data_IF_515967247307
#
_entry.id   IF_515967247307
#
_cell.length_a   1.000
_cell.length_b   1.000
_cell.length_c   1.000
_cell.angle_alpha   90.00
_cell.angle_beta   90.00
_cell.angle_gamma   90.00
#
_symmetry.space_group_name_H-M   'P 1'
#
loop_
_entity.id
_entity.type
_entity.pdbx_description
1 polymer ?
#
# COMPACT_ATOMS: atom_id res chain seq x y z
N UNK A 1 8.24 -20.08 -17.98
CA UNK A 1 8.56 -18.73 -17.26
C UNK A 1 9.41 -18.07 -16.36
N UNK A 2 10.20 -17.83 -15.97
CA UNK A 2 11.05 -17.88 -14.70
C UNK A 2 11.51 -16.41 -14.65
N UNK A 3 12.00 -15.78 -12.80
CA UNK A 3 11.92 -14.54 -12.58
C UNK A 3 13.42 -14.15 -13.64
N UNK A 4 13.94 -14.78 -14.27
CA UNK A 4 15.21 -14.79 -14.60
C UNK A 4 15.07 -14.48 -16.59
N UNK A 5 13.89 -14.85 -16.76
CA UNK A 5 13.67 -14.76 -18.07
C UNK A 5 13.51 -13.08 -18.38
N UNK A 6 13.79 -12.56 -19.76
CA UNK A 6 13.44 -11.38 -20.17
C UNK A 6 12.17 -10.70 -20.05
N UNK A 7 12.24 -9.54 -19.53
CA UNK A 7 11.03 -8.45 -19.53
C UNK A 7 10.45 -8.44 -21.34
N UNK A 8 11.12 -8.21 -21.62
CA UNK A 8 10.57 -7.95 -23.50
C UNK A 8 9.80 -9.41 -23.93
N UNK A 9 10.99 -9.75 -23.74
CA UNK A 9 10.32 -11.27 -24.11
C UNK A 9 9.05 -12.05 -23.83
N UNK A 10 9.58 -12.25 -22.10
CA UNK A 10 8.00 -12.28 -21.56
C UNK A 10 6.49 -11.57 -21.95
N UNK A 11 6.75 -10.67 -22.41
CA UNK A 11 5.55 -9.74 -22.84
C UNK A 11 5.11 -9.61 -24.10
N UNK A 12 6.84 -9.96 -24.84
CA UNK A 12 5.84 -10.34 -26.48
C UNK A 12 4.96 -11.57 -26.46
N UNK A 13 5.72 -12.97 -25.55
CA UNK A 13 5.16 -13.91 -25.81
C UNK A 13 3.54 -13.84 -25.45
N UNK A 14 3.25 -12.91 -23.79
CA UNK A 14 1.77 -13.72 -23.56
C UNK A 14 0.97 -12.71 -24.82
N UNK A 15 1.38 -11.51 -25.35
CA UNK A 15 1.11 -10.82 -26.28
C UNK A 15 0.44 -11.66 -27.80
N UNK A 16 1.47 -12.65 -27.81
CA UNK A 16 1.28 -13.52 -28.94
C UNK A 16 2.14 -12.99 -30.06
N UNK A 17 3.00 -12.28 -29.93
CA UNK A 17 4.18 -11.71 -30.67
C UNK A 17 5.36 -12.95 -30.95
N UNK A 18 5.80 -13.31 -31.78
CA UNK A 18 7.26 -13.62 -32.09
C UNK A 18 8.24 -13.56 -31.44
N UNK A 19 8.85 -13.92 -30.56
CA UNK A 19 10.40 -13.43 -29.74
C UNK A 19 11.31 -12.75 -31.01
N UNK A 20 11.58 -13.34 -32.46
CA UNK A 20 12.05 -12.95 -33.66
C UNK A 20 11.71 -11.54 -34.33
N UNK A 21 10.53 -11.42 -34.14
CA UNK A 21 9.60 -10.25 -34.29
C UNK A 21 10.31 -9.11 -33.66
N UNK A 22 11.36 -8.28 -34.28
CA UNK A 22 11.53 -7.25 -33.32
C UNK A 22 11.15 -5.33 -34.13
N UNK A 23 9.96 -5.80 -34.86
CA UNK A 23 9.31 -4.18 -35.51
C UNK A 23 8.78 -3.69 -34.49
N UNK A 24 7.52 -4.43 -33.59
CA UNK A 24 6.96 -3.87 -32.46
C UNK A 24 8.34 -3.34 -30.75
N UNK A 25 9.22 -4.11 -30.80
CA UNK A 25 9.96 -3.64 -29.64
C UNK A 25 10.20 -2.41 -29.13
N UNK A 26 9.94 -1.46 -29.89
CA UNK A 26 10.35 -0.09 -29.38
C UNK A 26 9.21 0.78 -29.01
N UNK A 27 7.92 0.37 -29.74
CA UNK A 27 6.83 0.51 -28.87
C UNK A 27 5.87 -0.16 -27.41
N UNK A 28 6.67 -1.62 -27.60
CA UNK A 28 6.31 -2.77 -26.42
C UNK A 28 7.32 -1.86 -24.91
N UNK A 29 8.64 -1.04 -25.81
CA UNK A 29 9.67 -1.11 -24.04
C UNK A 29 9.02 0.04 -23.62
N UNK A 30 8.35 1.30 -24.58
CA UNK A 30 7.91 2.33 -24.28
C UNK A 30 6.81 1.84 -23.43
N UNK A 31 5.90 1.12 -23.82
CA UNK A 31 4.88 0.76 -22.83
C UNK A 31 4.99 0.21 -21.49
N UNK A 32 6.33 -0.70 -21.86
CA UNK A 32 6.42 -1.12 -20.53
C UNK A 32 7.47 -0.28 -19.56
N UNK A 33 8.10 0.78 -19.78
CA UNK A 33 8.69 1.65 -19.00
C UNK A 33 7.42 2.20 -18.68
N UNK A 34 6.29 2.98 -19.41
CA UNK A 34 5.53 3.49 -18.36
C UNK A 34 5.18 3.22 -17.53
N UNK A 35 4.95 1.45 -17.60
CA UNK A 35 3.99 0.59 -16.32
C UNK A 35 5.15 0.38 -15.75
N UNK A 36 6.34 0.44 -15.61
CA UNK A 36 7.33 0.12 -14.60
C UNK A 36 7.44 1.64 -13.78
N UNK A 37 6.64 2.54 -14.05
CA UNK A 37 6.69 3.93 -13.92
C UNK A 37 5.87 3.92 -12.77
N UNK A 38 4.51 3.51 -13.20
CA UNK A 38 3.43 3.48 -12.45
C UNK A 38 3.46 2.58 -11.03
N UNK A 39 4.45 1.07 -11.22
CA UNK A 39 4.63 -0.08 -10.68
C UNK A 39 5.22 0.96 -9.01
N UNK A 40 6.37 1.83 -9.70
CA UNK A 40 7.57 2.72 -8.66
C UNK A 40 6.33 3.54 -7.84
N UNK A 41 5.25 4.30 -8.57
CA UNK A 41 4.63 5.15 -7.43
C UNK A 41 3.37 3.87 -6.90
N UNK A 42 3.54 2.42 -6.94
CA UNK A 42 2.79 2.44 -6.56
C UNK A 42 3.43 1.26 -4.89
N UNK A 43 5.05 1.73 -4.79
CA UNK A 43 5.91 0.77 -4.16
C UNK A 43 6.33 -0.13 -4.00
N UNK A 44 6.21 -0.67 -5.37
CA UNK A 44 6.81 -1.78 -6.15
C UNK A 44 7.70 -1.84 -6.78
N UNK A 45 9.16 -2.52 -6.15
CA UNK A 45 10.79 -2.59 -7.20
C UNK A 45 11.36 -1.34 -6.86
N UNK A 46 12.32 -1.26 -7.43
CA UNK A 46 13.00 -0.36 -6.77
C UNK A 46 12.88 1.10 -6.96
N UNK A 47 13.47 2.26 -5.44
CA UNK A 47 12.88 3.25 -5.28
C UNK A 47 13.20 4.19 -6.21
N UNK A 48 14.19 3.67 -6.63
CA UNK A 48 14.82 4.91 -7.85
C UNK A 48 14.30 5.05 -9.19
N UNK A 49 13.44 4.02 -9.50
CA UNK A 49 12.53 3.46 -10.94
C UNK A 49 13.67 2.26 -11.75
N UNK A 50 12.75 2.05 -12.42
CA UNK A 50 13.56 0.77 -13.19
C UNK A 50 12.87 0.99 -14.75
N UNK A 51 13.69 1.04 -15.72
CA UNK A 51 13.30 0.82 -17.03
C UNK A 51 14.28 0.10 -17.90
N UNK A 52 13.92 -0.41 -18.92
CA UNK A 52 14.46 -1.40 -19.91
C UNK A 52 14.65 -0.82 -21.12
N UNK A 53 15.68 -1.20 -21.61
CA UNK A 53 16.24 -0.58 -22.72
C UNK A 53 16.23 -1.65 -24.25
N UNK A 54 16.07 -2.82 -23.65
CA UNK A 54 16.63 -4.04 -24.58
C UNK A 54 16.02 -5.29 -24.13
N UNK A 55 15.90 -6.53 -24.93
CA UNK A 55 15.46 -7.85 -24.38
C UNK A 55 16.96 -8.66 -23.15
N UNK A 56 17.59 -7.78 -22.70
CA UNK A 56 18.58 -7.89 -21.76
C UNK A 56 18.11 -8.15 -20.03
N UNK A 57 17.07 -6.82 -19.92
CA UNK A 57 16.72 -6.79 -18.65
C UNK A 57 15.98 -8.17 -18.35
N UNK A 58 15.90 -8.36 -17.10
CA UNK A 58 15.31 -9.83 -16.73
C UNK A 58 14.19 -8.96 -15.83
N UNK A 59 13.21 -9.79 -15.32
CA UNK A 59 12.32 -9.16 -14.13
C UNK A 59 13.00 -9.67 -12.83
N UNK A 60 14.19 -10.48 -13.19
CA UNK A 60 14.39 -10.36 -11.64
C UNK A 60 15.52 -9.04 -11.29
N UNK A 61 15.67 -8.18 -12.26
CA UNK A 61 16.56 -6.93 -11.94
C UNK A 61 15.39 -5.80 -11.44
N UNK A 62 14.33 -5.80 -11.61
CA UNK A 62 12.90 -5.57 -11.18
C UNK A 62 12.34 -5.99 -10.03
N UNK A 63 12.12 -7.19 -9.52
CA UNK A 63 11.65 -7.93 -8.30
C UNK A 63 12.73 -9.12 -7.68
N UNK A 64 13.02 -9.12 -6.63
CA UNK A 64 13.89 -10.59 -6.08
C UNK A 64 12.62 -11.06 -5.29
N UNK A 65 11.23 -10.69 -5.67
CA UNK A 65 10.19 -11.36 -4.15
C UNK A 65 9.63 -12.28 -5.35
N UNK A 66 10.17 -13.62 -5.55
CA UNK A 66 9.25 -14.54 -6.75
C UNK A 66 7.58 -14.66 -6.45
N UNK A 67 7.20 -14.14 -5.02
CA UNK A 67 6.15 -14.30 -4.95
C UNK A 67 5.11 -13.22 -5.11
N UNK A 68 5.54 -11.70 -5.33
CA UNK A 68 4.95 -10.48 -6.22
C UNK A 68 5.14 -11.26 -7.30
N UNK A 69 6.23 -11.57 -7.97
CA UNK A 69 6.71 -11.82 -9.53
C UNK A 69 5.19 -12.09 -10.53
N UNK A 70 4.56 -13.18 -10.35
CA UNK A 70 4.13 -13.32 -10.56
C UNK A 70 2.71 -12.55 -10.92
N UNK A 71 2.63 -11.61 -9.58
CA UNK A 71 0.88 -10.27 -9.85
C UNK A 71 2.07 -9.50 -10.67
N UNK A 72 3.43 -8.77 -10.23
CA UNK A 72 3.62 -7.99 -10.85
C UNK A 72 3.21 -7.68 -12.98
N UNK A 73 3.46 -9.56 -12.99
CA UNK A 73 4.35 -9.81 -14.39
C UNK A 73 2.51 -10.04 -15.44
N UNK A 74 1.08 -10.10 -14.33
CA UNK A 74 -0.16 -10.35 -14.82
C UNK A 74 -0.26 -8.71 -14.82
N UNK A 75 -0.22 -8.19 -14.15
CA UNK A 75 -0.41 -6.36 -14.33
C UNK A 75 -0.17 -6.08 -14.99
N UNK A 76 1.22 -5.61 -15.02
CA UNK A 76 2.08 -5.38 -16.65
C UNK A 76 1.33 -5.64 -18.22
N UNK A 77 1.31 -7.57 -17.92
CA UNK A 77 0.97 -7.54 -19.52
C UNK A 77 -0.80 -6.93 -19.73
N UNK A 78 -1.18 -6.93 -18.61
CA UNK A 78 -3.26 -6.71 -19.03
C UNK A 78 -2.66 -4.75 -19.23
N UNK A 79 -2.26 -4.11 -18.44
CA UNK A 79 -1.78 -2.93 -18.71
C UNK A 79 -0.79 -2.17 -20.31
N UNK A 80 -0.12 -3.29 -20.67
CA UNK A 80 0.77 -3.41 -22.08
C UNK A 80 -0.24 -3.73 -23.40
N UNK A 81 -1.22 -4.54 -23.04
CA UNK A 81 -2.08 -5.24 -23.59
C UNK A 81 -3.09 -4.23 -24.40
N UNK A 82 -3.73 -3.49 -23.03
CA UNK A 82 -4.62 -2.09 -23.39
C UNK A 82 -3.90 -1.18 -24.22
N UNK A 83 -2.46 -0.94 -24.03
CA UNK A 83 -1.83 0.01 -24.63
C UNK A 83 -1.37 -0.02 -26.07
N UNK A 84 -1.20 -1.28 -26.24
CA UNK A 84 -0.55 -1.71 -27.62
C UNK A 84 -1.72 -2.76 -28.42
N UNK A 85 -2.43 -3.27 -27.76
CA UNK A 85 -3.57 -4.37 -28.56
C UNK A 85 -4.65 -3.89 -27.99
N UNK A 86 -5.61 -3.00 -27.70
CA UNK A 86 -6.90 -3.15 -26.57
C UNK A 86 -7.79 -3.99 -27.41
N UNK A 87 -9.00 -4.81 -26.55
CA UNK A 87 -9.41 -5.66 -26.98
C UNK A 87 -10.85 -4.74 -27.78
N UNK A 88 -11.58 -5.35 -28.51
CA UNK A 88 -12.38 -4.55 -29.65
C UNK A 88 -13.87 -5.09 -28.66
N UNK A 89 -13.76 -5.67 -28.27
CA UNK A 89 -14.93 -6.53 -27.29
C UNK A 89 -15.22 -5.11 -25.82
N UNK A 90 -15.98 -4.62 -25.58
CA UNK A 90 -16.47 -3.28 -24.31
C UNK A 90 -16.46 -4.43 -23.17
N UNK A 91 -17.38 -5.78 -23.37
CA UNK A 91 -17.46 -6.76 -22.11
C UNK A 91 -15.68 -6.68 -21.50
N UNK A 92 -14.90 -7.30 -22.44
CA UNK A 92 -13.81 -7.88 -22.44
C UNK A 92 -12.79 -6.44 -21.42
N UNK A 93 -13.10 -6.06 -22.47
CA UNK A 93 -12.18 -4.07 -21.77
C UNK A 93 -12.80 -4.01 -20.60
N UNK A 94 -13.96 -3.81 -19.98
CA UNK A 94 -13.73 -3.90 -18.36
C UNK A 94 -13.93 -4.98 -17.61
N UNK A 95 -13.71 -5.90 -18.26
CA UNK A 95 -13.26 -6.96 -17.64
C UNK A 95 -11.36 -6.65 -16.85
N UNK A 96 -11.10 -6.41 -18.19
CA UNK A 96 -9.17 -5.78 -18.04
C UNK A 96 -9.22 -4.91 -17.23
N UNK A 97 -9.85 -3.66 -16.99
CA UNK A 97 -9.96 -2.95 -16.29
C UNK A 97 -10.12 -3.06 -14.87
N UNK A 98 -11.18 -3.71 -14.57
CA UNK A 98 -11.78 -4.35 -13.06
C UNK A 98 -10.26 -4.91 -12.61
N UNK A 99 -10.07 -6.17 -13.30
CA UNK A 99 -9.04 -6.66 -13.16
C UNK A 99 -7.46 -6.16 -12.86
N UNK A 100 -7.32 -4.88 -13.24
CA UNK A 100 -5.99 -3.70 -13.22
C UNK A 100 -6.42 -3.22 -12.02
N UNK A 101 -7.63 -2.97 -11.62
CA UNK A 101 -7.28 -1.64 -10.43
C UNK A 101 -7.25 -2.91 -9.17
N UNK A 102 -8.01 -4.32 -9.39
CA UNK A 102 -7.95 -5.09 -8.26
C UNK A 102 -5.92 -5.57 -8.30
N UNK A 103 -5.71 -5.54 -9.28
CA UNK A 103 -4.03 -5.68 -9.45
C UNK A 103 -2.93 -4.78 -8.41
N UNK A 104 -3.78 -3.13 -8.94
CA UNK A 104 -2.90 -1.95 -8.43
C UNK A 104 -3.54 -2.55 -7.03
N UNK A 105 -4.59 -2.53 -6.59
CA UNK A 105 -4.83 -2.53 -4.91
C UNK A 105 -3.94 -3.33 -4.20
N UNK A 106 -3.83 -4.26 -4.86
CA UNK A 106 -3.44 -5.97 -3.81
C UNK A 106 -1.76 -5.26 -3.94
N UNK A 107 -0.96 -4.87 -4.78
CA UNK A 107 0.01 -4.22 -5.11
C UNK A 107 0.54 -2.93 -4.19
N UNK A 108 -0.24 -2.24 -4.38
CA UNK A 108 0.16 -1.11 -2.84
C UNK A 108 -0.45 -1.58 -1.65
N UNK A 109 -1.10 -2.48 -1.37
CA UNK A 109 -1.39 -3.29 0.39
C UNK A 109 -0.01 -3.93 0.26
N UNK A 110 0.85 -4.83 -0.40
CA UNK A 110 1.29 -5.67 -0.74
C UNK A 110 3.31 -4.91 -0.46
N UNK A 111 2.83 -3.44 -1.07
CA UNK A 111 4.06 -2.74 -0.62
C UNK A 111 4.19 -2.29 0.54
N UNK A 112 3.00 -1.61 1.00
CA UNK A 112 2.76 -1.16 2.49
C UNK A 112 3.19 -1.95 3.52
N UNK A 113 2.62 -3.11 3.26
CA UNK A 113 3.76 -4.24 4.16
C UNK A 113 4.71 -4.86 4.19
N UNK A 114 5.47 -4.60 3.21
CA UNK A 114 7.05 -4.44 3.03
C UNK A 114 7.94 -3.96 3.87
N UNK A 115 6.94 -2.06 3.82
CA UNK A 115 8.00 -1.39 4.61
C UNK A 115 7.46 -1.28 5.91
N UNK A 116 7.10 -2.53 6.79
CA UNK A 116 6.83 -2.40 8.18
C UNK A 116 8.04 -3.68 8.46
N UNK A 117 9.00 -2.55 9.10
CA UNK A 117 10.21 -3.33 10.07
C UNK A 117 9.03 -4.80 10.89
N UNK A 118 9.23 -5.85 10.45
CA UNK A 118 8.80 -7.15 11.50
C UNK A 118 9.11 -7.07 13.37
N UNK A 119 10.27 -5.78 13.71
CA UNK A 119 11.02 -5.56 14.54
C UNK A 119 10.30 -4.23 15.42
N UNK A 120 9.53 -2.86 14.27
CA UNK A 120 8.88 -1.90 14.67
C UNK A 120 7.85 -2.64 15.70
N UNK A 121 7.48 -2.15 17.08
CA UNK A 121 6.12 -2.32 17.53
C UNK A 121 5.49 -1.85 16.66
N UNK A 122 4.09 -2.36 16.68
CA UNK A 122 3.12 -1.61 15.81
C UNK A 122 2.81 -0.77 16.08
N UNK A 123 3.07 0.42 14.82
CA UNK A 123 3.41 2.15 15.12
C UNK A 123 1.37 2.42 15.01
N UNK A 124 0.66 2.35 16.02
CA UNK A 124 -0.51 2.18 15.97
C UNK A 124 -0.19 4.20 16.18
N UNK A 125 -1.08 3.96 14.17
CA UNK A 125 -0.58 5.24 13.72
C UNK A 125 -2.13 6.23 14.02
N UNK A 126 -1.98 7.02 15.25
CA UNK A 126 -3.18 7.58 15.76
C UNK A 126 -2.87 7.61 17.78
N UNK A 127 -1.87 6.87 18.20
CA UNK A 127 -1.74 7.03 19.83
C UNK A 127 -1.22 8.25 19.87
N UNK A 128 -1.67 9.50 20.19
CA UNK A 128 -1.50 10.72 20.68
C UNK A 128 -1.68 11.07 21.98
N UNK A 129 -0.59 11.21 23.16
CA UNK A 129 -0.58 11.73 24.17
C UNK A 129 -1.99 12.95 24.58
N UNK A 130 -2.45 12.58 25.00
CA UNK A 130 -3.79 13.21 25.33
C UNK A 130 -3.21 13.86 26.95
N UNK A 131 -2.95 15.36 26.92
CA UNK A 131 -2.56 15.57 28.23
C UNK A 131 -3.90 16.00 29.28
N UNK A 132 -3.57 15.51 30.67
CA UNK A 132 -5.09 15.35 31.53
C UNK A 132 -5.85 16.83 31.05
N UNK A 133 -7.25 16.99 30.71
CA UNK A 133 -7.70 17.99 31.43
C UNK A 133 -7.95 17.82 32.75
N UNK A 134 -7.42 18.87 33.30
CA UNK A 134 -8.05 19.40 34.53
C UNK A 134 -9.67 19.53 34.91
N UNK A 135 -10.46 18.69 35.40
CA UNK A 135 -11.95 18.68 35.95
C UNK A 135 -11.79 19.78 36.91
N UNK A 136 -12.74 20.22 37.31
CA UNK A 136 -13.29 21.37 37.98
C UNK A 136 -14.29 20.49 38.92
N UNK A 137 -14.28 19.90 40.02
CA UNK A 137 -15.69 19.46 40.44
C UNK A 137 -15.99 20.69 41.66
N UNK A 138 -17.16 20.84 41.29
CA UNK A 138 -18.28 21.43 42.44
C UNK A 138 -18.71 20.88 43.13
N UNK A 139 -18.85 20.74 44.70
CA UNK A 139 -19.74 19.98 45.34
C UNK A 139 -20.97 20.93 45.97
N UNK A 140 -22.12 20.81 45.57
CA UNK A 140 -23.11 22.03 45.91
C UNK A 140 -23.85 21.11 46.77
N UNK A 141 -24.50 22.21 47.81
CA UNK A 141 -25.72 21.88 48.91
C UNK A 141 -26.96 21.87 48.01
N UNK A 142 -28.00 21.08 49.01
CA UNK A 142 -29.27 21.24 48.82
C UNK A 142 -29.84 22.23 47.98
N UNK A 143 -29.38 23.52 47.99
CA UNK A 143 -29.94 24.54 47.64
C UNK A 143 -29.57 24.69 46.26
N UNK A 144 -28.23 24.14 45.71
CA UNK A 144 -27.54 24.73 45.07
C UNK A 144 -26.75 25.62 44.94
N UNK A 145 -25.54 25.67 46.36
CA UNK A 145 -25.14 27.13 46.70
C UNK A 145 -23.71 25.92 46.78
N UNK A 146 -22.40 26.57 45.70
CA UNK A 146 -21.11 25.80 45.81
C UNK A 146 -20.81 26.01 47.09
N UNK A 147 -20.07 24.69 47.88
CA UNK A 147 -19.92 24.68 48.94
C UNK A 147 -18.21 24.45 49.26
N UNK A 148 -17.52 23.77 47.83
CA UNK A 148 -16.27 23.47 47.75
C UNK A 148 -15.58 23.59 45.71
N UNK A 149 -14.59 24.23 45.65
CA UNK A 149 -14.57 23.86 44.39
C UNK A 149 -12.64 22.80 43.89
N UNK A 150 -12.74 21.71 44.10
CA UNK A 150 -11.61 20.87 44.53
C UNK A 150 -11.19 20.77 42.83
N UNK A 151 -9.74 20.99 42.60
CA UNK A 151 -9.42 20.92 40.87
C UNK A 151 -8.71 19.58 41.75
N UNK A 152 -9.48 18.09 40.85
CA UNK A 152 -9.15 17.26 40.46
C UNK A 152 -8.03 17.13 39.20
N UNK A 153 -6.82 16.98 39.00
CA UNK A 153 -5.81 16.61 38.38
C UNK A 153 -5.49 15.24 37.98
N UNK A 154 -6.05 14.33 37.07
CA UNK A 154 -6.05 13.38 37.05
C UNK A 154 -4.52 12.63 35.98
N UNK A 155 -3.57 12.50 37.19
CA UNK A 155 -2.30 12.37 36.61
C UNK A 155 -2.14 11.04 36.18
N UNK A 156 -3.40 10.08 35.33
CA UNK A 156 -2.84 9.11 34.52
C UNK A 156 -3.19 9.28 33.70
N UNK A 157 -2.42 8.71 32.58
CA UNK A 157 -2.10 9.13 31.24
C UNK A 157 -2.81 7.56 30.83
N UNK A 158 -4.08 7.82 29.64
CA UNK A 158 -4.54 7.77 28.93
C UNK A 158 -4.41 7.66 27.54
N UNK A 159 -4.64 6.26 27.04
CA UNK A 159 -4.35 6.14 25.73
C UNK A 159 -5.27 6.34 24.76
N UNK A 160 -5.89 7.37 23.68
CA UNK A 160 -6.77 7.10 22.80
C UNK A 160 -6.79 6.48 21.21
N UNK A 161 -7.06 5.00 20.87
CA UNK A 161 -6.66 4.39 20.35
C UNK A 161 -7.63 4.32 19.05
N UNK A 162 -7.55 4.84 17.83
CA UNK A 162 -8.05 5.18 16.26
C UNK A 162 -8.55 3.66 15.89
N UNK A 163 -9.03 2.85 15.94
CA UNK A 163 -9.72 1.38 14.87
C UNK A 163 -9.38 1.88 13.61
N UNK A 164 -9.24 1.07 12.75
CA UNK A 164 -9.55 1.01 11.57
C UNK A 164 -10.81 1.63 10.67
N UNK A 165 -11.66 1.56 11.54
CA UNK A 165 -12.99 1.77 11.16
C UNK A 165 -13.55 3.29 12.01
N UNK A 166 -12.45 4.12 11.90
CA UNK A 166 -12.35 5.33 12.68
C UNK A 166 -13.22 6.11 13.81
N UNK A 167 -13.38 4.43 14.85
CA UNK A 167 -14.07 4.59 16.40
C UNK A 167 -13.07 4.66 16.63
N UNK A 168 -13.17 5.80 17.57
CA UNK A 168 -12.27 6.40 19.01
C UNK A 168 -12.80 5.25 20.72
N UNK A 169 -11.52 4.71 20.46
CA UNK A 169 -11.96 3.49 21.90
C UNK A 169 -10.71 4.26 22.79
N UNK A 170 -11.29 4.95 24.32
CA UNK A 170 -10.38 5.37 25.24
C UNK A 170 -10.39 3.88 26.07
N UNK A 171 -8.86 3.82 26.94
CA UNK A 171 -8.43 2.86 27.65
C UNK A 171 -7.89 3.96 28.65
N UNK A 172 -8.48 3.55 29.78
CA UNK A 172 -7.81 4.09 31.41
C UNK A 172 -6.37 2.87 31.68
N UNK A 173 -5.75 3.44 32.03
CA UNK A 173 -4.87 2.72 32.48
C UNK A 173 -5.07 2.41 33.90
N UNK A 174 -5.13 0.91 34.61
CA UNK A 174 -5.38 0.17 35.59
C UNK A 174 -4.35 1.18 36.50
N UNK A 175 -3.97 1.66 37.79
CA UNK A 175 -3.68 2.00 38.45
C UNK A 175 -2.49 0.61 39.16
N UNK A 176 -1.78 0.00 38.77
CA UNK A 176 -0.68 -1.40 39.01
C UNK A 176 0.50 -1.43 38.36
N UNK A 177 0.59 -1.08 37.55
CA UNK A 177 2.08 -1.37 36.91
C UNK A 177 3.08 -0.65 36.89
N UNK A 178 3.39 0.13 37.96
CA UNK A 178 4.83 0.52 38.85
C UNK A 178 5.93 -0.50 38.79
N UNK A 179 6.55 -1.01 38.22
CA UNK A 179 7.87 -1.63 38.33
C UNK A 179 9.03 -1.69 37.52
#
# INVERSE_FOLDING_TARGET
MNITDSVLTSIKKLLGIAEEYEHFDADLIMHINSVFSILTQLGVGPSKGFMIEDKSATWKDFISDESKYMLVKSYMHLKVKLLFDPPLSSTVLECYKTQISEYEWRLNVAAENDDTDPDEPEHYSGSYEVTPKAHQTQTLDTSGKVLSEDLVIHEVPYYQTSNASGGVTSYIAKEGDSK
#
